data_IF_808792458954
#
_entry.id   IF_808792458954
#
_cell.length_a   1.000
_cell.length_b   1.000
_cell.length_c   1.000
_cell.angle_alpha   90.00
_cell.angle_beta   90.00
_cell.angle_gamma   90.00
#
_symmetry.space_group_name_H-M   'P 1'
#
loop_
_entity.id
_entity.type
_entity.pdbx_description
1 polymer ?
#
# COMPACT_ATOMS: atom_id res chain seq x y z
N UNK A 1 14.82 -56.00 28.08
CA UNK A 1 14.32 -54.95 27.75
C UNK A 1 14.67 -53.49 28.06
N UNK A 2 15.21 -52.97 29.17
CA UNK A 2 15.12 -51.98 29.75
C UNK A 2 15.88 -51.18 28.24
N UNK A 3 17.53 -51.71 28.25
CA UNK A 3 18.61 -51.32 27.99
C UNK A 3 18.16 -50.46 26.37
N UNK A 4 17.39 -51.24 25.23
CA UNK A 4 16.83 -50.81 23.86
C UNK A 4 15.51 -49.83 24.48
N UNK A 5 15.19 -49.15 25.49
CA UNK A 5 14.27 -48.41 25.83
C UNK A 5 14.79 -46.91 25.55
N UNK A 6 15.52 -47.03 26.92
CA UNK A 6 16.90 -46.05 26.64
C UNK A 6 17.65 -45.59 25.18
N UNK A 7 17.98 -46.33 24.99
CA UNK A 7 18.64 -46.06 23.10
C UNK A 7 18.14 -45.09 22.53
N UNK A 8 16.62 -45.75 22.83
CA UNK A 8 15.33 -44.98 21.43
C UNK A 8 14.95 -43.87 22.53
N UNK A 9 15.13 -43.51 23.28
CA UNK A 9 14.69 -42.30 24.03
C UNK A 9 16.08 -41.27 23.57
N UNK A 10 17.19 -41.35 23.83
CA UNK A 10 18.33 -40.66 23.05
C UNK A 10 18.67 -40.41 21.99
N UNK A 11 18.14 -41.42 21.21
CA UNK A 11 17.94 -41.50 19.66
C UNK A 11 17.32 -39.88 19.31
N UNK A 12 15.62 -40.17 19.71
CA UNK A 12 14.88 -39.19 19.77
C UNK A 12 15.58 -38.08 20.35
N UNK A 13 15.89 -38.10 21.55
CA UNK A 13 16.36 -36.40 21.84
C UNK A 13 17.71 -35.60 20.94
N UNK A 14 18.30 -36.66 20.42
CA UNK A 14 20.03 -36.34 19.63
C UNK A 14 18.90 -35.51 18.31
N UNK A 15 17.58 -36.58 17.71
CA UNK A 15 17.05 -35.94 16.38
C UNK A 15 16.64 -34.70 16.50
N UNK A 16 15.61 -34.28 18.01
CA UNK A 16 15.03 -33.49 18.43
C UNK A 16 16.09 -32.34 18.51
N UNK A 17 17.09 -32.31 19.38
CA UNK A 17 18.10 -31.26 19.57
C UNK A 17 18.71 -31.10 18.36
N UNK A 18 19.13 -31.55 17.35
CA UNK A 18 19.92 -31.37 15.79
C UNK A 18 18.67 -31.05 15.19
N UNK A 19 17.33 -30.88 15.14
CA UNK A 19 16.40 -30.23 13.99
C UNK A 19 16.20 -28.93 15.04
N UNK A 20 16.15 -28.91 16.05
CA UNK A 20 16.39 -27.37 17.08
C UNK A 20 17.69 -26.24 16.64
N UNK A 21 18.39 -27.71 16.43
CA UNK A 21 20.00 -26.80 16.63
C UNK A 21 19.75 -26.11 14.60
N UNK A 22 19.43 -27.46 14.11
CA UNK A 22 19.09 -26.69 12.70
C UNK A 22 18.16 -25.65 12.41
N UNK A 23 17.17 -25.40 13.20
CA UNK A 23 16.08 -24.57 12.79
C UNK A 23 16.81 -23.05 13.51
N UNK A 24 17.50 -23.02 14.43
CA UNK A 24 18.19 -22.17 15.60
C UNK A 24 18.99 -21.59 14.36
N UNK A 25 19.81 -22.37 13.89
CA UNK A 25 20.63 -22.18 12.72
C UNK A 25 20.30 -21.48 11.14
N UNK A 26 18.84 -21.67 10.77
CA UNK A 26 18.21 -21.90 9.75
C UNK A 26 17.33 -19.81 9.85
N UNK A 27 16.87 -20.21 11.38
CA UNK A 27 16.51 -18.57 11.55
C UNK A 27 17.94 -17.60 11.91
N UNK A 28 18.81 -18.15 12.30
CA UNK A 28 19.85 -16.87 12.58
C UNK A 28 20.71 -17.07 11.20
N UNK A 29 20.88 -17.70 10.35
CA UNK A 29 21.07 -17.55 8.86
C UNK A 29 19.65 -16.29 8.21
N UNK A 30 18.76 -17.15 8.33
CA UNK A 30 17.87 -15.84 7.48
C UNK A 30 17.34 -14.14 7.98
N UNK A 31 17.73 -14.13 9.03
CA UNK A 31 17.59 -13.25 10.22
C UNK A 31 18.97 -12.46 11.08
N UNK A 32 19.98 -12.62 10.41
CA UNK A 32 21.25 -12.29 11.25
C UNK A 32 22.46 -12.03 10.02
N UNK A 33 22.27 -11.75 8.68
CA UNK A 33 23.09 -11.67 8.16
C UNK A 33 22.69 -9.82 7.65
N UNK A 34 23.16 -9.20 8.11
CA UNK A 34 23.18 -7.71 8.27
C UNK A 34 25.16 -7.79 8.20
N UNK A 35 25.46 -6.90 7.36
CA UNK A 35 27.07 -6.74 7.13
C UNK A 35 28.02 -7.98 6.40
N UNK A 36 29.14 -7.48 5.59
CA UNK A 36 29.25 -6.44 5.08
C UNK A 36 30.32 -6.10 3.73
N UNK A 37 30.04 -5.46 3.29
CA UNK A 37 30.46 -5.18 1.45
C UNK A 37 32.18 -4.40 2.19
N UNK A 38 32.83 -5.41 1.88
CA UNK A 38 34.13 -4.68 1.82
C UNK A 38 34.29 -3.80 0.63
N UNK A 39 35.16 -2.30 2.00
CA UNK A 39 35.54 -1.24 1.69
C UNK A 39 36.94 -1.35 1.68
N UNK A 40 38.06 -1.84 0.75
CA UNK A 40 39.59 -1.79 1.06
C UNK A 40 39.94 -0.50 1.68
N UNK A 41 39.82 -1.12 3.03
CA UNK A 41 41.07 0.03 3.99
C UNK A 41 40.97 -0.17 5.30
N UNK A 42 40.54 -1.24 5.98
CA UNK A 42 40.49 -1.75 7.61
C UNK A 42 40.49 -2.88 7.82
N UNK A 43 41.61 -3.26 8.36
CA UNK A 43 41.95 -4.34 8.87
C UNK A 43 40.91 -5.03 9.54
N UNK A 44 40.41 -6.38 9.27
CA UNK A 44 39.09 -7.44 10.18
C UNK A 44 39.87 -7.80 11.75
N UNK A 45 38.64 -7.42 12.28
CA UNK A 45 38.26 -8.79 13.63
C UNK A 45 37.22 -9.27 13.65
N UNK A 46 37.13 -10.18 13.38
CA UNK A 46 36.13 -11.41 13.16
C UNK A 46 36.56 -12.47 14.20
N UNK A 47 36.51 -12.32 15.54
CA UNK A 47 37.38 -13.55 16.67
C UNK A 47 36.47 -14.91 17.11
N UNK A 48 35.53 -15.89 16.57
CA UNK A 48 34.84 -16.65 17.37
C UNK A 48 35.95 -17.20 18.81
N UNK A 49 34.65 -17.02 19.61
CA UNK A 49 34.67 -17.65 20.79
C UNK A 49 33.63 -18.03 21.69
N UNK A 50 32.86 -18.92 21.26
CA UNK A 50 31.38 -19.45 22.10
C UNK A 50 31.98 -20.39 22.98
N UNK A 51 32.41 -20.09 24.38
CA UNK A 51 32.60 -21.61 25.39
C UNK A 51 31.45 -21.92 26.16
N UNK A 52 31.49 -23.36 25.44
CA UNK A 52 30.67 -24.24 25.74
C UNK A 52 30.07 -24.65 27.07
N UNK A 53 30.97 -24.28 28.26
CA UNK A 53 31.11 -24.46 29.56
C UNK A 53 29.89 -23.87 30.36
N UNK A 54 29.00 -23.30 29.85
CA UNK A 54 28.15 -22.41 31.00
C UNK A 54 26.75 -22.75 30.51
N UNK A 55 26.30 -23.42 29.47
CA UNK A 55 24.96 -23.58 29.10
C UNK A 55 24.05 -24.61 29.54
N UNK A 56 25.09 -25.66 30.50
CA UNK A 56 23.84 -26.21 31.23
C UNK A 56 23.16 -25.90 32.57
N UNK A 57 24.15 -25.07 33.62
CA UNK A 57 23.03 -24.45 34.61
C UNK A 57 22.00 -23.32 33.85
N UNK A 58 21.54 -22.76 33.20
CA UNK A 58 20.71 -21.69 32.24
C UNK A 58 19.59 -22.41 31.81
N UNK A 59 19.76 -24.13 31.78
CA UNK A 59 18.24 -24.56 31.15
C UNK A 59 16.66 -24.06 32.55
N UNK A 60 17.36 -24.34 33.32
CA UNK A 60 16.15 -23.87 34.65
C UNK A 60 15.43 -22.54 34.47
N UNK A 61 16.46 -21.51 34.02
CA UNK A 61 16.22 -19.93 33.37
C UNK A 61 15.87 -20.09 32.47
N UNK A 62 15.82 -20.72 30.96
CA UNK A 62 15.04 -21.06 29.76
C UNK A 62 13.60 -21.98 30.42
N UNK A 63 12.95 -20.89 31.18
CA UNK A 63 11.75 -20.92 31.18
C UNK A 63 11.17 -21.29 29.95
N UNK A 64 10.91 -22.69 29.22
CA UNK A 64 9.81 -23.15 28.22
C UNK A 64 9.33 -21.56 28.00
N UNK A 65 9.72 -20.77 26.70
CA UNK A 65 9.39 -19.76 25.65
C UNK A 65 7.92 -20.46 25.36
N UNK A 66 6.79 -20.00 26.63
CA UNK A 66 5.56 -20.65 26.08
C UNK A 66 5.54 -20.43 24.79
N UNK A 67 5.31 -21.18 23.66
CA UNK A 67 5.02 -21.27 22.53
C UNK A 67 3.79 -20.80 22.21
N UNK A 68 3.35 -20.14 22.97
CA UNK A 68 1.56 -19.34 22.70
C UNK A 68 2.40 -18.74 21.44
N UNK A 69 1.70 -19.55 20.31
CA UNK A 69 1.60 -18.80 19.35
C UNK A 69 1.03 -17.53 19.50
N UNK A 70 0.98 -16.16 19.83
CA UNK A 70 0.35 -14.88 20.10
C UNK A 70 0.19 -14.45 18.78
N UNK A 71 -1.50 -13.99 18.05
CA UNK A 71 -1.11 -12.96 17.33
C UNK A 71 -0.42 -11.86 17.49
N UNK A 72 -0.06 -11.42 16.51
CA UNK A 72 0.32 -9.93 16.82
C UNK A 72 -0.31 -8.77 17.79
N UNK A 73 0.48 -8.53 18.56
CA UNK A 73 -0.35 -7.35 19.77
C UNK A 73 -0.22 -6.20 19.27
N UNK A 74 0.46 -5.59 18.09
CA UNK A 74 0.17 -4.29 18.23
C UNK A 74 1.02 -3.20 19.10
N UNK A 75 1.77 -3.45 19.98
CA UNK A 75 2.01 -2.72 20.87
C UNK A 75 3.36 -2.73 20.64
N UNK A 76 3.88 -1.18 21.15
CA UNK A 76 4.97 -0.58 20.32
C UNK A 76 6.64 -1.38 21.31
N UNK A 77 7.11 -1.71 20.35
CA UNK A 77 8.14 -2.02 20.55
C UNK A 77 9.88 -1.45 20.53
N UNK A 78 9.80 -0.40 18.98
CA UNK A 78 10.66 0.45 18.63
C UNK A 78 10.84 1.82 19.66
N UNK A 79 11.86 2.57 19.36
CA UNK A 79 11.97 4.03 19.52
C UNK A 79 12.21 4.67 18.20
N UNK A 80 11.38 6.06 18.38
CA UNK A 80 11.86 6.83 16.80
C UNK A 80 12.85 7.08 16.68
N UNK A 81 13.69 7.16 15.09
CA UNK A 81 14.61 7.51 14.65
C UNK A 81 15.24 9.14 15.35
N UNK A 82 16.26 9.39 16.05
CA UNK A 82 16.12 10.80 16.14
C UNK A 82 17.18 11.42 15.27
N UNK A 83 17.76 10.93 14.58
CA UNK A 83 18.02 11.69 13.25
C UNK A 83 17.19 11.30 11.64
N UNK A 84 16.47 12.25 11.48
CA UNK A 84 15.77 12.92 10.52
C UNK A 84 16.45 14.00 9.84
N UNK A 85 17.49 13.49 9.25
CA UNK A 85 17.96 15.00 8.01
C UNK A 85 17.44 15.26 6.99
N UNK A 86 17.46 16.15 6.37
CA UNK A 86 16.78 16.01 4.93
C UNK A 86 17.74 17.20 4.38
N UNK A 87 17.72 17.11 3.33
CA UNK A 87 18.80 18.32 1.69
C UNK A 87 17.89 19.64 2.11
N UNK A 88 18.34 20.73 1.64
CA UNK A 88 17.59 22.10 1.86
C UNK A 88 17.11 22.26 0.82
N UNK A 89 17.53 21.72 -0.46
CA UNK A 89 16.80 22.11 -1.51
C UNK A 89 15.59 20.44 -2.02
N UNK A 90 14.36 20.98 -1.74
CA UNK A 90 12.88 20.30 -1.66
C UNK A 90 12.82 19.61 -3.29
N UNK A 91 13.05 20.06 -3.70
CA UNK A 91 12.52 20.03 -5.46
C UNK A 91 13.24 21.23 -6.04
N UNK A 92 13.79 21.19 -7.55
CA UNK A 92 14.24 22.20 -8.33
C UNK A 92 13.67 22.79 -9.61
N UNK A 93 12.39 22.14 -9.55
CA UNK A 93 11.50 22.73 -11.05
C UNK A 93 10.89 24.09 -11.15
N UNK A 94 11.74 24.93 -11.87
CA UNK A 94 11.23 25.70 -12.99
C UNK A 94 10.69 25.10 -14.01
N UNK A 95 9.76 24.45 -14.37
CA UNK A 95 9.40 23.63 -15.30
C UNK A 95 8.15 24.47 -15.78
N UNK A 96 7.83 24.67 -16.95
CA UNK A 96 6.84 25.18 -17.62
C UNK A 96 5.41 24.33 -17.36
N UNK A 97 4.52 25.27 -16.28
CA UNK A 97 3.33 24.42 -15.80
C UNK A 97 2.87 23.75 -17.40
N UNK A 98 2.57 22.71 -17.16
CA UNK A 98 1.63 22.05 -18.15
C UNK A 98 0.36 22.13 -17.31
N UNK A 99 -0.87 22.20 -18.70
CA UNK A 99 -2.07 23.07 -18.21
C UNK A 99 -3.26 21.85 -17.94
N UNK A 100 -3.13 21.15 -16.84
CA UNK A 100 -3.56 19.98 -16.76
C UNK A 100 -3.98 19.54 -15.73
N UNK A 101 -5.11 19.15 -15.37
CA UNK A 101 -6.18 19.04 -14.42
C UNK A 101 -6.36 17.94 -13.62
N UNK A 102 -6.21 16.81 -15.02
CA UNK A 102 -6.35 14.98 -14.42
C UNK A 102 -4.94 14.22 -14.70
N UNK A 103 -4.84 13.95 -14.03
CA UNK A 103 -3.69 12.94 -13.95
C UNK A 103 -3.30 11.54 -13.76
N UNK A 104 -3.16 10.65 -14.94
CA UNK A 104 -3.15 9.30 -14.98
C UNK A 104 -1.26 9.28 -13.95
N UNK A 105 -1.59 8.50 -13.30
CA UNK A 105 0.23 7.84 -12.75
C UNK A 105 0.12 6.48 -12.73
N UNK A 106 1.39 6.23 -13.41
CA UNK A 106 1.91 4.83 -14.04
C UNK A 106 3.37 4.64 -13.00
N UNK A 107 3.89 3.33 -12.81
CA UNK A 107 4.99 3.12 -13.05
C UNK A 107 5.08 1.57 -13.61
N UNK A 108 6.30 1.48 -14.30
CA UNK A 108 6.20 0.18 -14.99
C UNK A 108 7.50 -0.45 -15.54
N UNK A 109 7.86 -1.52 -15.29
CA UNK A 109 8.90 -1.98 -16.11
C UNK A 109 8.71 -3.09 -17.54
N UNK A 110 7.74 -2.59 -18.04
CA UNK A 110 7.27 -3.41 -19.50
C UNK A 110 6.70 -2.13 -20.22
N UNK A 111 6.35 -2.65 -21.65
CA UNK A 111 6.53 -1.75 -22.40
C UNK A 111 4.99 -1.50 -22.61
N UNK A 112 4.52 -0.42 -23.63
CA UNK A 112 3.31 0.42 -23.41
C UNK A 112 2.11 -0.76 -23.46
N UNK A 113 1.46 -1.12 -22.32
CA UNK A 113 -0.15 -1.42 -22.60
C UNK A 113 -1.14 -0.58 -23.11
N UNK A 114 -2.02 -1.99 -23.01
CA UNK A 114 -3.48 -1.30 -23.90
C UNK A 114 -4.03 -0.42 -23.21
N UNK A 115 -3.88 -0.17 -21.48
CA UNK A 115 -4.34 0.79 -20.54
C UNK A 115 -3.62 1.81 -20.54
N UNK A 116 -2.38 2.38 -21.09
CA UNK A 116 -1.56 3.61 -21.43
C UNK A 116 -2.13 4.30 -22.65
N UNK A 117 -1.96 3.71 -23.62
CA UNK A 117 -2.32 3.61 -24.98
C UNK A 117 -4.18 4.64 -24.83
N UNK A 118 -4.67 3.55 -24.36
CA UNK A 118 -6.32 4.33 -23.70
C UNK A 118 -6.32 5.71 -22.99
N UNK A 119 -5.37 5.94 -22.21
CA UNK A 119 -5.54 6.71 -21.49
C UNK A 119 -5.04 7.95 -22.03
N UNK A 120 -4.03 8.13 -23.13
CA UNK A 120 -2.68 9.04 -23.45
C UNK A 120 -3.78 9.54 -24.67
N UNK A 121 -5.19 8.78 -25.21
CA UNK A 121 -5.66 9.34 -26.26
C UNK A 121 -6.61 10.07 -25.93
N UNK A 122 -7.35 10.10 -24.23
CA UNK A 122 -8.18 11.15 -23.72
C UNK A 122 -7.29 12.62 -23.79
N UNK A 123 -8.14 13.37 -24.11
CA UNK A 123 -6.83 14.55 -24.18
C UNK A 123 -7.69 15.18 -22.81
N UNK A 124 -8.51 15.10 -21.97
CA UNK A 124 -8.51 15.87 -20.57
C UNK A 124 -7.68 15.27 -19.91
N UNK A 125 -7.47 14.45 -19.84
CA UNK A 125 -5.70 13.57 -19.13
C UNK A 125 -4.45 13.79 -19.35
N UNK A 126 -3.83 14.03 -18.89
CA UNK A 126 -2.19 14.02 -18.79
C UNK A 126 -2.00 12.43 -17.89
N UNK A 127 -0.82 12.04 -18.71
CA UNK A 127 -0.06 10.39 -18.35
C UNK A 127 0.85 10.81 -17.92
N UNK A 128 1.80 10.26 -16.49
CA UNK A 128 2.81 10.55 -16.27
C UNK A 128 3.37 8.67 -15.82
N UNK A 129 4.18 8.62 -16.82
CA UNK A 129 4.75 6.92 -16.58
C UNK A 129 6.42 7.94 -15.62
N UNK A 130 6.42 6.58 -14.37
CA UNK A 130 7.55 6.79 -13.68
C UNK A 130 8.50 5.36 -13.98
N UNK A 131 9.37 5.65 -14.40
CA UNK A 131 10.64 4.75 -15.24
C UNK A 131 10.82 4.27 -13.99
N UNK A 132 11.13 2.99 -13.99
CA UNK A 132 12.36 2.30 -12.87
C UNK A 132 13.65 1.90 -13.72
N UNK A 133 14.54 1.70 -12.96
CA UNK A 133 16.01 1.24 -13.65
C UNK A 133 15.99 0.65 -14.63
N UNK A 134 14.72 -0.45 -14.78
CA UNK A 134 14.79 -1.80 -15.28
C UNK A 134 13.62 -1.55 -16.67
N UNK A 135 12.69 -0.12 -16.68
CA UNK A 135 12.25 0.40 -18.03
C UNK A 135 13.17 0.74 -19.06
N UNK A 136 12.42 0.13 -19.94
CA UNK A 136 12.87 1.10 -21.65
C UNK A 136 13.52 2.12 -21.55
N UNK A 137 14.74 2.52 -22.88
CA UNK A 137 14.72 3.87 -22.47
C UNK A 137 13.17 4.66 -22.75
N UNK A 138 13.13 6.28 -22.84
CA UNK A 138 12.10 7.07 -22.87
C UNK A 138 12.42 6.46 -25.02
N UNK A 139 12.87 6.60 -25.63
CA UNK A 139 13.46 7.20 -27.02
C UNK A 139 12.56 5.47 -27.67
N UNK A 140 12.68 4.45 -26.87
CA UNK A 140 12.49 2.56 -27.06
C UNK A 140 10.55 3.12 -26.71
N UNK A 141 10.36 3.27 -25.52
CA UNK A 141 8.77 3.67 -25.08
C UNK A 141 8.00 4.06 -25.95
N UNK A 142 8.40 5.89 -26.21
CA UNK A 142 7.56 6.47 -27.05
C UNK A 142 7.48 6.30 -28.80
N UNK A 143 8.76 5.65 -28.94
CA UNK A 143 8.76 4.46 -30.28
C UNK A 143 7.39 3.58 -30.38
N UNK A 144 7.56 2.59 -29.71
CA UNK A 144 6.19 1.43 -29.42
C UNK A 144 5.33 2.28 -28.91
N UNK A 145 4.85 3.84 -27.81
CA UNK A 145 3.66 4.22 -27.82
C UNK A 145 2.90 4.77 -28.93
N UNK A 146 3.90 5.17 -30.00
CA UNK A 146 3.32 5.94 -31.09
C UNK A 146 3.03 7.83 -30.59
N UNK A 147 2.67 7.38 -29.79
CA UNK A 147 2.41 9.14 -29.43
C UNK A 147 3.05 10.33 -29.37
N UNK A 148 2.30 11.36 -30.07
CA UNK A 148 3.33 12.64 -29.95
C UNK A 148 2.36 13.74 -29.46
N UNK A 149 1.27 13.56 -28.30
CA UNK A 149 0.40 15.31 -27.57
C UNK A 149 1.35 15.14 -26.69
N UNK A 150 1.53 16.19 -25.73
CA UNK A 150 2.15 17.24 -25.23
C UNK A 150 1.24 16.63 -23.82
N UNK A 151 0.25 15.90 -23.38
CA UNK A 151 -0.29 15.93 -22.23
C UNK A 151 0.15 14.15 -21.77
N UNK A 152 1.20 13.42 -22.23
CA UNK A 152 2.55 12.96 -22.20
C UNK A 152 3.29 13.00 -21.77
N UNK A 153 3.95 12.78 -20.02
CA UNK A 153 4.95 12.42 -19.62
C UNK A 153 5.96 11.55 -19.25
N UNK A 154 7.00 11.36 -19.74
CA UNK A 154 7.57 10.08 -19.35
C UNK A 154 9.08 10.99 -18.04
N UNK A 155 9.38 10.36 -17.39
CA UNK A 155 10.30 10.75 -16.00
C UNK A 155 10.72 9.34 -15.86
N UNK A 156 12.16 9.54 -16.56
CA UNK A 156 13.57 8.81 -16.33
C UNK A 156 14.04 9.04 -15.07
N UNK A 157 15.29 8.00 -14.69
CA UNK A 157 15.62 8.09 -13.33
C UNK A 157 16.40 9.19 -13.25
N UNK A 158 16.86 9.69 -13.83
CA UNK A 158 17.59 11.37 -13.71
C UNK A 158 16.95 11.76 -13.60
N UNK A 159 15.71 12.20 -14.00
CA UNK A 159 14.70 13.02 -13.35
C UNK A 159 14.02 12.66 -12.23
N UNK A 160 14.13 12.09 -12.05
CA UNK A 160 14.03 11.98 -10.31
C UNK A 160 14.48 12.04 -9.60
N UNK A 161 15.60 12.40 -9.64
CA UNK A 161 16.70 12.93 -8.90
C UNK A 161 17.05 14.19 -9.38
N UNK A 162 16.99 14.94 -10.38
CA UNK A 162 17.07 15.92 -10.97
C UNK A 162 15.70 17.27 -10.47
N UNK A 163 14.52 16.63 -10.51
CA UNK A 163 13.20 17.23 -10.09
C UNK A 163 12.84 17.43 -8.64
N UNK A 164 13.25 16.13 -7.99
CA UNK A 164 12.55 15.70 -6.30
C UNK A 164 13.57 15.15 -5.93
N UNK A 165 14.80 15.32 -5.48
CA UNK A 165 16.04 15.11 -5.17
C UNK A 165 15.93 14.23 -3.53
N UNK A 166 15.30 15.24 -2.84
CA UNK A 166 15.01 14.62 -1.50
C UNK A 166 13.76 13.35 -1.45
N UNK A 167 12.47 13.10 -1.89
CA UNK A 167 11.82 12.14 -2.33
C UNK A 167 12.88 11.41 -3.27
N UNK A 168 13.56 11.66 -4.26
CA UNK A 168 14.35 10.31 -5.10
C UNK A 168 14.99 9.06 -4.12
N UNK A 169 16.15 10.41 -3.41
CA UNK A 169 16.83 9.89 -2.50
C UNK A 169 16.49 9.04 -1.21
N UNK A 170 15.41 8.74 -0.89
CA UNK A 170 14.36 8.35 0.16
C UNK A 170 14.00 6.95 -0.31
N UNK A 171 13.31 7.06 -1.56
CA UNK A 171 12.51 5.77 -2.30
C UNK A 171 13.37 4.67 -2.63
N UNK A 172 13.26 3.38 -2.74
CA UNK A 172 14.19 2.84 -3.14
C UNK A 172 14.05 2.31 -4.25
N UNK A 173 15.02 1.60 -5.48
CA UNK A 173 14.88 1.17 -6.77
C UNK A 173 14.00 -0.07 -7.11
N UNK A 174 13.59 0.00 -8.08
CA UNK A 174 12.85 -1.67 -8.03
C UNK A 174 11.82 -1.78 -7.40
N UNK A 175 10.93 -0.96 -7.01
CA UNK A 175 10.34 -0.84 -5.95
C UNK A 175 9.03 -0.27 -6.55
N UNK A 176 7.74 -0.91 -6.18
CA UNK A 176 6.26 0.34 -6.21
C UNK A 176 6.12 1.63 -5.99
N UNK A 177 6.63 1.20 -4.83
CA UNK A 177 6.59 3.06 -4.39
C UNK A 177 7.32 4.23 -5.08
N UNK A 178 8.23 3.67 -6.34
CA UNK A 178 8.49 4.92 -6.54
C UNK A 178 7.57 6.05 -7.87
N UNK A 179 6.24 5.50 -8.43
CA UNK A 179 5.06 5.63 -7.95
C UNK A 179 5.19 7.05 -7.57
N UNK A 180 4.91 7.62 -6.06
CA UNK A 180 5.52 8.40 -5.13
C UNK A 180 5.45 9.59 -6.07
N UNK A 181 6.40 10.07 -6.81
CA UNK A 181 7.01 10.54 -7.85
C UNK A 181 6.49 11.16 -8.82
N UNK A 182 5.31 10.51 -9.56
CA UNK A 182 4.55 10.60 -10.67
C UNK A 182 3.31 11.28 -9.56
N UNK A 183 2.79 10.98 -8.31
CA UNK A 183 1.99 11.79 -7.18
C UNK A 183 2.19 13.07 -6.99
N UNK A 184 3.86 13.32 -6.74
CA UNK A 184 4.47 14.85 -6.57
C UNK A 184 4.49 15.58 -7.46
N UNK A 185 4.35 14.79 -8.68
CA UNK A 185 4.86 15.74 -10.04
C UNK A 185 3.55 15.85 -10.45
N UNK A 186 2.48 15.25 -10.37
CA UNK A 186 0.99 15.27 -10.78
C UNK A 186 0.53 16.73 -9.65
N UNK A 187 0.58 16.41 -8.28
CA UNK A 187 0.30 17.77 -7.50
C UNK A 187 1.19 18.97 -7.39
N UNK A 188 2.55 19.18 -8.08
CA UNK A 188 3.33 20.03 -8.64
C UNK A 188 2.60 20.88 -9.74
N UNK A 189 2.42 20.04 -10.87
CA UNK A 189 1.37 20.79 -12.20
C UNK A 189 0.42 20.92 -11.90
N UNK A 190 -0.06 20.81 -10.64
CA UNK A 190 -1.42 21.69 -10.06
C UNK A 190 -2.54 20.71 -10.69
N UNK A 191 -2.36 19.31 -10.53
CA UNK A 191 -3.84 18.38 -10.24
C UNK A 191 -4.98 18.34 -9.29
N UNK A 192 -6.06 18.47 -9.58
CA UNK A 192 -7.31 18.52 -9.15
C UNK A 192 -7.35 16.69 -8.45
N UNK A 193 -7.26 15.99 -10.23
CA UNK A 193 -7.42 14.74 -9.65
C UNK A 193 -6.39 14.16 -10.52
N UNK A 194 -5.99 12.31 -9.44
CA UNK A 194 -4.78 11.44 -9.53
C UNK A 194 -5.65 10.33 -9.84
N UNK A 195 -5.64 9.76 -11.27
CA UNK A 195 -5.81 8.28 -11.11
C UNK A 195 -4.51 7.49 -10.98
N UNK A 196 -4.44 6.68 -9.84
CA UNK A 196 -3.48 5.90 -9.43
C UNK A 196 -4.12 4.43 -10.11
N UNK A 197 -3.49 3.90 -11.19
CA UNK A 197 -3.57 2.80 -11.89
C UNK A 197 -2.36 2.15 -12.20
N UNK A 198 -2.92 0.79 -12.58
CA UNK A 198 -1.38 -0.13 -13.15
C UNK A 198 -1.65 -0.34 -14.78
N UNK A 199 -0.78 -0.65 -15.04
CA UNK A 199 -0.51 -0.57 -16.99
C UNK A 199 -1.23 -2.18 -17.16
N UNK A 200 -1.99 -3.28 -16.23
CA UNK A 200 -2.75 -3.97 -16.56
C UNK A 200 -3.94 -4.13 -16.17
N UNK A 201 -4.56 -2.63 -15.79
CA UNK A 201 -5.93 -2.12 -15.90
C UNK A 201 -6.32 -2.10 -17.41
N UNK A 202 -7.39 -2.46 -17.92
CA UNK A 202 -8.28 -2.12 -19.22
C UNK A 202 -9.13 -1.49 -18.79
N UNK A 203 -8.86 0.05 -19.06
CA UNK A 203 -10.23 0.88 -19.02
C UNK A 203 -10.01 2.13 -18.55
N UNK A 204 -11.13 2.99 -19.01
CA UNK A 204 -10.85 4.48 -18.21
C UNK A 204 -12.05 4.39 -17.06
N UNK A 205 -11.21 5.29 -15.72
CA UNK A 205 -12.34 5.77 -14.52
C UNK A 205 -12.79 6.97 -15.66
N UNK A 206 -14.22 6.61 -15.89
CA UNK A 206 -15.22 7.99 -16.32
C UNK A 206 -15.09 9.73 -15.51
N UNK A 207 -14.42 10.38 -14.91
CA UNK A 207 -14.63 11.73 -14.44
C UNK A 207 -15.40 11.94 -14.85
N UNK A 208 -16.50 12.28 -16.33
CA UNK A 208 -17.72 13.01 -16.26
C UNK A 208 -18.51 12.56 -15.02
N UNK A 209 -19.00 11.40 -14.13
CA UNK A 209 -19.50 10.91 -13.65
C UNK A 209 -19.42 11.69 -12.37
N UNK A 210 -18.07 11.51 -11.82
CA UNK A 210 -17.44 12.40 -10.73
C UNK A 210 -17.06 13.99 -10.34
N UNK A 211 -17.09 14.45 -11.88
CA UNK A 211 -17.55 16.24 -11.99
C UNK A 211 -18.58 16.55 -11.92
N UNK A 212 -19.46 15.62 -12.50
CA UNK A 212 -20.44 16.65 -13.59
C UNK A 212 -22.21 16.86 -12.40
N UNK A 213 -21.99 16.24 -11.06
CA UNK A 213 -23.19 16.51 -10.03
C UNK A 213 -22.60 17.10 -8.74
N UNK A 214 -23.28 18.18 -8.73
CA UNK A 214 -23.54 18.83 -6.95
C UNK A 214 -24.10 18.09 -6.04
N UNK A 215 -25.08 17.18 -7.04
CA UNK A 215 -26.15 16.13 -6.32
C UNK A 215 -25.47 15.06 -6.23
N UNK A 216 -24.43 14.08 -5.97
CA UNK A 216 -24.13 12.40 -6.16
C UNK A 216 -25.72 11.82 -5.43
N UNK A 217 -26.39 10.69 -5.93
CA UNK A 217 -27.09 9.61 -4.89
C UNK A 217 -25.94 8.88 -4.97
N UNK A 218 -25.71 8.13 -3.80
CA UNK A 218 -25.05 7.16 -3.30
C UNK A 218 -25.87 6.51 -2.05
N UNK A 219 -25.27 5.29 -1.78
CA UNK A 219 -25.28 4.50 -0.91
C UNK A 219 -24.73 4.72 0.56
N UNK A 220 -25.35 4.69 1.76
CA UNK A 220 -24.19 4.31 2.98
C UNK A 220 -25.85 3.69 3.79
N UNK A 221 -24.78 3.00 4.68
CA UNK A 221 -25.05 2.13 5.76
C UNK A 221 -26.31 2.82 6.05
N UNK A 222 -27.28 1.81 6.90
CA UNK A 222 -29.36 2.59 7.09
C UNK A 222 -28.66 3.05 8.73
N UNK A 223 -29.37 4.17 8.89
CA UNK A 223 -29.62 4.37 10.35
C UNK A 223 -28.99 3.30 11.54
N UNK A 224 -28.71 3.09 12.52
CA UNK A 224 -28.25 2.57 13.70
C UNK A 224 -27.39 1.44 13.37
N UNK A 225 -26.73 1.53 12.49
CA UNK A 225 -25.27 0.53 11.85
C UNK A 225 -23.82 1.42 12.94
N UNK A 226 -23.22 0.46 13.16
CA UNK A 226 -22.15 0.81 13.99
C UNK A 226 -21.21 -0.12 14.09
N UNK A 227 -20.47 -0.39 13.31
CA UNK A 227 -19.36 -1.72 13.32
C UNK A 227 -18.44 -0.67 12.29
N UNK A 228 -17.49 -0.61 12.79
CA UNK A 228 -15.59 0.09 12.48
C UNK A 228 -15.46 -0.59 11.14
N UNK A 229 -15.70 -1.58 10.55
CA UNK A 229 -15.36 -1.86 9.22
C UNK A 229 -16.62 -2.71 8.50
N UNK A 230 -16.77 -2.53 7.19
CA UNK A 230 -17.48 -2.36 6.05
C UNK A 230 -16.88 -3.20 5.15
N UNK A 231 -18.02 -4.23 4.70
CA UNK A 231 -16.98 -5.25 2.99
C UNK A 231 -18.17 -4.46 2.02
N UNK A 232 -17.44 -3.92 1.53
CA UNK A 232 -18.39 -3.47 -0.29
C UNK A 232 -18.43 -4.22 -1.16
N UNK A 233 -18.00 -5.32 -1.33
CA UNK A 233 -18.03 -6.59 -2.96
C UNK A 233 -19.74 -6.93 -2.54
N UNK A 234 -19.98 -7.44 -1.43
CA UNK A 234 -21.67 -8.00 -1.73
C UNK A 234 -22.13 -7.31 -2.12
N UNK A 235 -21.99 -6.05 -1.66
CA UNK A 235 -23.07 -4.95 -2.68
C UNK A 235 -23.46 -5.21 -4.23
N UNK A 236 -21.95 -5.17 -4.26
CA UNK A 236 -21.50 -5.00 -5.80
C UNK A 236 -22.16 -6.97 -6.90
N UNK A 237 -22.69 -7.59 -5.67
CA UNK A 237 -22.79 -8.84 -6.61
C UNK A 237 -22.11 -9.29 -7.15
N UNK A 238 -21.26 -10.77 -6.17
CA UNK A 238 -20.89 -11.66 -6.36
C UNK A 238 -21.50 -13.09 -6.22
N UNK A 239 -21.18 -13.80 -7.06
CA UNK A 239 -21.62 -15.42 -7.17
C UNK A 239 -21.71 -16.20 -6.07
N UNK A 240 -20.18 -15.93 -5.63
CA UNK A 240 -19.30 -16.25 -4.30
C UNK A 240 -20.08 -16.17 -2.75
N UNK A 241 -19.90 -16.81 -1.85
CA UNK A 241 -20.68 -16.70 -0.62
C UNK A 241 -19.42 -16.56 0.23
N UNK A 242 -19.00 -14.62 0.78
CA UNK A 242 -18.24 -14.11 0.98
C UNK A 242 -17.11 -13.99 0.14
N UNK A 243 -16.84 -12.55 -0.45
CA UNK A 243 -16.08 -11.31 -1.44
C UNK A 243 -15.36 -10.47 -0.63
N UNK A 244 -14.48 -10.50 -0.55
CA UNK A 244 -13.70 -9.09 0.28
C UNK A 244 -12.38 -8.38 -1.17
N UNK A 245 -11.96 -7.52 -0.95
CA UNK A 245 -11.30 -6.66 -0.81
C UNK A 245 -9.98 -7.57 0.06
N UNK A 246 -8.91 -7.62 -0.90
CA UNK A 246 -7.09 -7.65 -0.49
C UNK A 246 -7.07 -7.18 0.50
N UNK A 247 -6.96 -7.27 2.09
CA UNK A 247 -6.12 -6.97 3.18
C UNK A 247 -7.43 -6.99 3.99
N UNK A 248 -8.76 -6.78 3.25
CA UNK A 248 -9.76 -7.05 4.71
C UNK A 248 -9.45 -8.11 6.04
N UNK A 249 -9.76 -8.03 7.33
CA UNK A 249 -9.34 -8.89 8.12
C UNK A 249 -10.17 -9.54 8.07
N UNK A 250 -9.28 -10.81 7.58
CA UNK A 250 -10.08 -12.70 8.05
C UNK A 250 -11.05 -12.96 8.64
N UNK A 251 -10.75 -12.78 10.12
CA UNK A 251 -11.67 -12.52 11.43
C UNK A 251 -13.61 -12.36 11.33
N UNK A 252 -13.44 -11.31 9.94
CA UNK A 252 -14.38 -10.58 10.00
C UNK A 252 -14.95 -10.62 8.43
N UNK A 253 -14.65 -11.62 7.87
CA UNK A 253 -15.36 -11.89 6.37
C UNK A 253 -16.79 -12.58 6.39
N UNK A 254 -16.79 -13.70 7.74
CA UNK A 254 -17.97 -13.84 8.13
C UNK A 254 -19.02 -13.51 9.12
N UNK A 255 -18.22 -11.99 9.30
CA UNK A 255 -19.44 -10.99 10.30
C UNK A 255 -20.58 -10.62 9.73
N UNK A 256 -21.73 -10.99 9.52
CA UNK A 256 -22.69 -10.27 8.89
C UNK A 256 -22.81 -9.23 9.43
N UNK A 257 -22.10 -8.35 10.53
CA UNK A 257 -22.47 -6.57 10.86
C UNK A 257 -21.35 -5.80 9.84
N UNK A 258 -20.88 -6.58 9.24
CA UNK A 258 -19.97 -5.73 8.25
C UNK A 258 -20.47 -5.95 6.52
N UNK A 259 -21.81 -6.26 6.62
CA UNK A 259 -22.45 -6.60 5.34
C UNK A 259 -23.57 -5.23 5.29
N UNK A 260 -23.85 -4.18 6.02
CA UNK A 260 -25.20 -4.01 6.54
C UNK A 260 -26.25 -3.59 5.44
N UNK A 261 -27.55 -3.75 5.88
CA UNK A 261 -28.57 -2.66 5.07
C UNK A 261 -28.14 -1.84 4.46
N UNK A 262 -28.47 -1.07 3.61
CA UNK A 262 -27.87 0.01 2.57
C UNK A 262 -29.00 0.58 2.18
N UNK A 263 -28.94 2.42 2.51
CA UNK A 263 -30.25 3.48 2.35
C UNK A 263 -29.31 4.50 1.61
N UNK A 264 -30.41 5.48 0.73
CA UNK A 264 -29.96 6.20 -0.61
C UNK A 264 -29.26 7.56 0.40
N UNK A 265 -28.92 8.50 0.31
CA UNK A 265 -27.97 9.50 0.71
C UNK A 265 -27.98 10.67 -0.68
N UNK A 266 -28.62 11.87 -0.35
CA UNK A 266 -28.36 12.55 -1.66
C UNK A 266 -26.86 13.93 -0.66
N UNK A 267 -26.63 13.48 0.42
CA UNK A 267 -26.28 14.85 0.73
C UNK A 267 -24.72 15.38 -0.16
N UNK A 268 -24.59 16.43 0.26
CA UNK A 268 -23.61 17.03 -0.04
C UNK A 268 -22.08 16.98 0.48
N UNK A 269 -21.04 16.89 -0.21
CA UNK A 269 -19.62 16.07 0.57
C UNK A 269 -18.48 16.49 0.10
N UNK A 270 -17.30 16.27 0.64
CA UNK A 270 -16.18 16.29 -0.06
C UNK A 270 -15.82 14.88 -0.65
N UNK A 271 -15.32 14.69 -1.55
CA UNK A 271 -14.69 13.53 -2.11
C UNK A 271 -13.25 13.49 -2.39
N UNK A 272 -12.54 12.30 -1.73
CA UNK A 272 -11.56 12.63 -1.25
C UNK A 272 -10.90 11.55 -2.56
N UNK A 273 -11.41 10.43 -2.51
CA UNK A 273 -10.89 8.95 -2.96
C UNK A 273 -12.27 7.92 -3.55
N UNK A 274 -12.20 7.70 -4.87
CA UNK A 274 -12.98 6.82 -5.26
C UNK A 274 -12.39 5.60 -5.85
N UNK A 275 -12.32 4.21 -4.99
CA UNK A 275 -12.41 3.22 -5.81
C UNK A 275 -12.94 2.67 -7.04
N UNK A 276 -12.71 2.18 -7.83
CA UNK A 276 -13.64 1.55 -9.05
C UNK A 276 -13.32 -0.28 -8.65
N UNK A 277 -14.02 -0.92 -8.97
CA UNK A 277 -14.24 -2.01 -9.00
C UNK A 277 -13.47 -2.24 -10.34
N UNK A 278 -13.06 -3.46 -10.43
CA UNK A 278 -12.09 -4.44 -11.61
C UNK A 278 -13.09 -5.80 -11.95
N UNK A 279 -13.23 -5.48 -13.34
CA UNK A 279 -13.81 -7.01 -13.46
C UNK A 279 -12.83 -8.13 -14.04
N UNK A 280 -13.35 -8.94 -14.26
CA UNK A 280 -12.07 -10.24 -14.89
C UNK A 280 -11.39 -10.53 -13.62
N UNK A 281 -10.18 -10.08 -12.98
CA UNK A 281 -9.74 -10.25 -12.35
C UNK A 281 -9.49 -9.17 -10.71
N UNK A 282 -10.57 -9.42 -10.19
CA UNK A 282 -10.72 -8.16 -8.96
C UNK A 282 -9.19 -8.68 -7.84
N UNK A 283 -9.35 -7.67 -7.32
CA UNK A 283 -8.58 -7.56 -5.79
C UNK A 283 -8.65 -8.27 -4.80
N UNK A 284 -8.75 -9.23 -5.40
CA UNK A 284 -8.84 -10.17 -4.19
C UNK A 284 -7.45 -11.05 -3.68
N UNK A 285 -7.34 -10.92 -2.27
CA UNK A 285 -5.84 -11.58 -1.81
C UNK A 285 -5.75 -13.10 -2.19
N UNK A 286 -4.98 -13.55 -1.78
CA UNK A 286 -4.48 -15.07 -2.24
C UNK A 286 -5.25 -16.07 -1.14
N UNK A 287 -5.23 -15.88 -0.40
CA UNK A 287 -6.73 -17.04 0.38
C UNK A 287 -7.74 -17.22 -0.48
N UNK A 288 -8.45 -15.97 -1.04
CA UNK A 288 -9.50 -15.77 -1.71
C UNK A 288 -8.94 -17.16 -3.27
N UNK A 289 -7.89 -16.37 -3.80
CA UNK A 289 -7.59 -17.23 -5.19
C UNK A 289 -7.25 -18.51 -4.93
N UNK A 290 -6.43 -19.05 -4.00
CA UNK A 290 -6.66 -20.67 -3.44
C UNK A 290 -6.90 -20.92 -3.17
N UNK A 291 -8.65 -20.51 -2.84
CA UNK A 291 -9.69 -21.41 -2.54
C UNK A 291 -11.04 -21.24 -2.69
N UNK A 292 -11.30 -20.26 -3.74
CA UNK A 292 -12.69 -19.70 -4.78
C UNK A 292 -12.37 -19.95 -6.16
N UNK A 293 -13.36 -19.72 -6.94
CA UNK A 293 -13.06 -19.76 -8.11
C UNK A 293 -13.08 -18.10 -8.71
N UNK A 294 -11.95 -18.44 -9.04
CA UNK A 294 -11.42 -16.59 -9.89
C UNK A 294 -10.92 -17.11 -11.42
N UNK A 295 -10.86 -16.24 -12.21
CA UNK A 295 -11.75 -14.98 -12.71
C UNK A 295 -13.20 -14.86 -11.81
N UNK A 296 -13.39 -13.65 -11.92
CA UNK A 296 -15.13 -13.13 -11.51
C UNK A 296 -15.16 -12.12 -11.92
N UNK A 297 -16.52 -11.79 -12.25
CA UNK A 297 -17.50 -10.56 -12.70
C UNK A 297 -18.35 -10.05 -11.60
N UNK A 298 -18.16 -8.72 -11.05
CA UNK A 298 -18.97 -8.24 -10.26
C UNK A 298 -20.32 -7.81 -11.15
N UNK A 299 -21.29 -8.82 -10.89
CA UNK A 299 -22.92 -8.14 -11.37
C UNK A 299 -23.29 -6.75 -11.54
N UNK A 300 -22.72 -5.67 -10.43
CA UNK A 300 -22.58 -4.19 -10.55
C UNK A 300 -22.64 -3.72 -11.82
N UNK A 301 -23.24 -2.64 -12.58
CA UNK A 301 -22.87 -1.93 -13.32
C UNK A 301 -23.33 -0.32 -13.04
N UNK A 302 -22.58 0.83 -13.80
CA UNK A 302 -22.73 1.85 -13.64
C UNK A 302 -24.18 2.16 -13.88
N UNK A 303 -25.13 1.39 -14.51
CA UNK A 303 -26.29 1.94 -14.47
C UNK A 303 -27.26 1.28 -14.03
N UNK A 304 -26.80 -0.14 -13.06
CA UNK A 304 -27.78 -0.98 -11.92
C UNK A 304 -27.75 -0.38 -10.67
N UNK A 305 -26.34 0.03 -10.11
CA UNK A 305 -25.25 0.51 -8.25
C UNK A 305 -24.96 1.53 -8.54
N UNK A 306 -25.77 1.86 -7.57
CA UNK A 306 -25.07 3.28 -6.97
C UNK A 306 -23.89 3.42 -6.34
N UNK A 307 -23.00 3.97 -6.42
CA UNK A 307 -22.13 4.03 -5.49
C UNK A 307 -22.04 4.08 -4.13
N UNK A 308 -21.33 3.10 -3.56
CA UNK A 308 -21.53 2.89 -1.93
C UNK A 308 -20.39 3.76 -1.26
N UNK A 309 -20.94 4.33 -0.26
CA UNK A 309 -19.80 5.52 0.31
C UNK A 309 -19.85 4.95 1.77
N UNK A 310 -18.92 4.93 2.09
CA UNK A 310 -18.19 4.59 3.22
C UNK A 310 -18.07 5.63 4.63
N UNK A 311 -19.08 5.26 5.85
CA UNK A 311 -19.70 6.23 6.78
C UNK A 311 -18.19 6.45 7.39
N UNK A 312 -18.18 7.51 8.08
CA UNK A 312 -17.03 7.88 8.68
C UNK A 312 -17.07 7.14 10.16
N UNK A 313 -15.17 6.77 10.59
CA UNK A 313 -15.32 6.15 11.77
C UNK A 313 -15.40 3.84 11.20
N UNK A 314 -15.49 3.56 9.90
CA UNK A 314 -15.53 2.67 9.25
C UNK A 314 -14.36 2.47 8.30
N UNK A 315 -13.72 1.43 8.17
CA UNK A 315 -12.53 1.00 7.50
C UNK A 315 -12.82 0.06 6.33
N UNK A 316 -12.35 0.42 5.39
CA UNK A 316 -12.24 -1.15 4.15
C UNK A 316 -10.83 -0.45 3.39
N UNK A 317 -10.62 -1.67 2.96
CA UNK A 317 -9.10 -1.69 2.12
C UNK A 317 -9.70 -1.07 1.04
N UNK A 318 -8.59 -0.61 0.37
CA UNK A 318 -8.72 -0.17 -1.22
C UNK A 318 -7.36 -0.14 -1.58
N UNK A 319 -7.15 -0.41 -2.97
CA UNK A 319 -5.99 -0.76 -3.70
C UNK A 319 -5.75 0.72 -4.77
N UNK A 320 -4.63 0.18 -5.29
CA UNK A 320 -3.48 2.02 -6.39
C UNK A 320 -4.21 0.83 -7.86
N UNK A 321 -5.14 0.21 -7.91
CA UNK A 321 -6.29 -0.14 -9.52
C UNK A 321 -7.09 0.78 -9.17
N UNK A 322 -7.57 1.27 -10.59
CA UNK A 322 -8.39 2.23 -10.88
C UNK A 322 -8.96 3.00 -9.62
N UNK A 323 -7.92 3.25 -9.09
CA UNK A 323 -8.61 4.29 -7.67
C UNK A 323 -7.70 6.17 -8.47
N UNK A 324 -9.57 6.91 -7.86
CA UNK A 324 -9.08 8.08 -8.35
C UNK A 324 -8.92 8.97 -7.09
N UNK A 325 -8.51 10.07 -6.56
CA UNK A 325 -7.89 10.50 -5.68
C UNK A 325 -8.03 12.46 -5.75
N UNK A 326 -9.12 12.69 -5.22
CA UNK A 326 -9.69 14.39 -5.31
C UNK A 326 -8.32 15.17 -4.91
N UNK A 327 -7.74 16.59 -4.49
CA UNK A 327 -7.11 17.22 -4.33
C UNK A 327 -7.33 17.44 -2.72
N UNK A 328 -7.96 17.06 -2.19
CA UNK A 328 -8.31 16.89 -0.58
C UNK A 328 -7.57 15.75 0.20
N UNK A 329 -7.40 14.90 -0.77
CA UNK A 329 -7.32 13.57 -0.18
C UNK A 329 -5.27 13.60 -0.71
N UNK A 330 -4.70 14.57 -1.64
CA UNK A 330 -3.33 14.39 -1.70
C UNK A 330 -2.78 14.47 -0.85
N UNK A 331 -2.45 14.77 0.03
CA UNK A 331 -1.31 14.60 1.04
C UNK A 331 -1.41 13.37 1.63
N UNK A 332 -2.39 12.57 1.66
CA UNK A 332 -2.27 10.71 2.41
C UNK A 332 -2.41 10.06 1.27
N UNK A 333 -2.01 10.07 -0.16
CA UNK A 333 -1.70 9.28 -0.88
C UNK A 333 -0.38 8.47 -1.22
N UNK A 334 0.61 8.72 -0.19
CA UNK A 334 1.68 8.30 -0.53
C UNK A 334 1.50 6.92 0.01
N UNK A 335 2.42 5.99 -0.79
CA UNK A 335 2.96 4.58 -0.81
C UNK A 335 4.13 4.32 0.27
N UNK A 336 3.98 3.65 1.14
CA UNK A 336 4.86 2.75 2.15
C UNK A 336 5.70 2.05 1.17
N UNK A 337 6.96 2.52 1.91
CA UNK A 337 8.25 1.57 0.92
C UNK A 337 8.98 0.77 1.42
N UNK A 338 9.05 0.41 3.05
CA UNK A 338 9.25 -0.86 3.66
C UNK A 338 8.70 -2.33 3.86
N UNK A 339 7.25 -1.97 3.17
CA UNK A 339 6.68 -3.25 3.12
C UNK A 339 6.24 -3.87 1.24
N UNK A 340 5.71 -5.20 1.21
CA UNK A 340 6.08 -5.75 0.18
C UNK A 340 4.87 -4.97 -0.64
N UNK A 341 5.08 -4.63 -2.29
CA UNK A 341 4.32 -4.49 -3.35
C UNK A 341 2.68 -4.69 -2.95
N UNK A 342 2.83 -6.13 -2.53
CA UNK A 342 1.08 -5.90 -2.70
C UNK A 342 0.19 -5.95 -0.95
N UNK A 343 1.23 -4.94 -0.28
CA UNK A 343 0.85 -4.72 1.29
C UNK A 343 0.68 -3.07 1.34
N UNK A 344 1.56 -2.51 0.66
CA UNK A 344 1.89 -1.07 0.24
C UNK A 344 1.05 0.12 -0.06
N UNK A 345 0.07 -0.29 -1.01
CA UNK A 345 -0.80 0.22 -1.31
C UNK A 345 -2.33 -0.09 -0.71
N UNK A 346 -2.73 -1.32 0.44
CA UNK A 346 -3.36 -1.39 1.70
C UNK A 346 -2.97 -0.98 2.25
N UNK A 347 -1.57 -0.96 3.11
CA UNK A 347 -1.93 -0.41 4.51
C UNK A 347 -1.93 1.24 4.07
N UNK A 348 -1.31 1.87 2.84
CA UNK A 348 -1.17 3.59 2.58
C UNK A 348 -3.21 3.68 2.38
N UNK A 349 -4.12 2.87 2.66
CA UNK A 349 -5.41 3.03 2.05
C UNK A 349 -5.94 3.03 3.82
N UNK A 350 -5.44 2.64 5.05
CA UNK A 350 -5.90 2.63 6.31
C UNK A 350 -5.49 3.70 6.85
N UNK A 351 -4.50 4.25 6.53
CA UNK A 351 -3.57 5.13 6.79
C UNK A 351 -3.74 6.43 6.55
N UNK A 352 -4.67 6.84 5.29
CA UNK A 352 -5.10 7.49 4.47
C UNK A 352 -6.65 7.61 5.38
N UNK A 353 -7.29 6.42 5.52
CA UNK A 353 -8.84 6.74 5.83
C UNK A 353 -8.98 6.98 7.64
N UNK A 354 -7.43 6.60 8.24
CA UNK A 354 -7.65 7.54 9.56
C UNK A 354 -7.66 9.37 9.46
N UNK A 355 -7.69 9.47 8.22
CA UNK A 355 -7.35 11.45 8.48
C UNK A 355 -8.53 11.82 7.63
N UNK A 356 -9.25 10.54 6.56
CA UNK A 356 -10.55 10.72 6.11
C UNK A 356 -11.87 11.02 7.12
N UNK A 357 -11.60 10.29 8.09
CA UNK A 357 -12.62 10.05 9.30
C UNK A 357 -12.37 12.01 10.13
N UNK A 358 -11.25 12.23 10.03
CA UNK A 358 -11.22 13.78 10.93
C UNK A 358 -11.17 14.68 9.94
N UNK A 359 -10.77 14.69 8.49
CA UNK A 359 -10.88 16.14 8.15
C UNK A 359 -12.44 15.77 7.00
N UNK A 360 -13.61 15.07 7.40
CA UNK A 360 -14.44 14.85 6.42
C UNK A 360 -14.30 14.57 4.86
N UNK A 361 -13.36 14.06 4.66
CA UNK A 361 -12.92 13.38 3.04
C UNK A 361 -14.23 12.18 3.21
N UNK A 362 -14.14 11.63 2.16
CA UNK A 362 -15.00 10.45 1.96
C UNK A 362 -14.37 9.79 1.01
N UNK A 363 -14.60 8.76 1.15
CA UNK A 363 -14.11 7.40 0.14
C UNK A 363 -15.29 6.85 -0.29
N UNK A 364 -15.47 6.39 -1.53
CA UNK A 364 -16.76 5.54 -2.11
C UNK A 364 -15.83 4.45 -3.16
N UNK A 365 -16.89 3.28 -3.13
CA UNK A 365 -16.88 2.38 -3.86
C UNK A 365 -17.36 2.95 -4.84
N UNK A 366 -17.22 2.14 -6.41
CA UNK A 366 -18.07 2.16 -7.27
C UNK A 366 -18.21 1.21 -8.31
N UNK A 367 -19.19 0.50 -9.01
CA UNK A 367 -19.36 -0.51 -10.32
C UNK A 367 -17.97 -0.43 -10.62
N UNK A 368 -17.65 -1.74 -11.22
CA UNK A 368 -16.59 -1.88 -11.98
C UNK A 368 -16.50 -0.64 -13.31
N UNK A 369 -14.99 0.12 -13.67
CA UNK A 369 -15.05 0.91 -14.28
C UNK A 369 -14.09 0.35 -15.74
N UNK A 370 -13.16 -1.03 -14.61
CA UNK A 370 -12.18 -1.58 -15.44
C UNK A 370 -12.07 -2.87 -15.56
N UNK A 371 -11.42 -3.22 -16.74
CA UNK A 371 -11.15 -5.20 -16.72
C UNK A 371 -9.74 -5.11 -16.39
N UNK A 372 -9.19 -5.97 -15.03
CA UNK A 372 -7.85 -6.14 -15.16
C UNK A 372 -7.41 -7.64 -15.86
N UNK A 373 -6.28 -7.36 -16.56
CA UNK A 373 -5.72 -8.68 -17.36
C UNK A 373 -4.20 -8.89 -16.66
N UNK A 374 -4.48 -9.28 -15.55
CA UNK A 374 -3.53 -9.38 -14.35
C UNK A 374 -2.23 -10.65 -15.12
N UNK A 375 -1.20 -9.97 -15.04
CA UNK A 375 -0.11 -10.99 -15.64
C UNK A 375 -0.24 -12.52 -14.32
N UNK A 376 0.40 -13.44 -15.10
CA UNK A 376 1.07 -14.64 -14.74
C UNK A 376 1.50 -14.41 -13.18
N UNK A 377 1.30 -14.49 -12.31
CA UNK A 377 1.34 -14.98 -10.43
C UNK A 377 1.44 -16.80 -9.90
N UNK A 378 2.15 -16.26 -9.33
CA UNK A 378 2.60 -17.69 -8.17
C UNK A 378 1.75 -17.75 -6.82
N UNK A 379 0.83 -17.88 -6.69
CA UNK A 379 -0.91 -17.71 -5.69
C UNK A 379 0.21 -17.66 -4.18
N UNK A 380 0.99 -18.78 -4.06
CA UNK A 380 2.04 -19.25 -2.90
C UNK A 380 2.77 -18.15 -2.50
N UNK A 381 3.43 -17.22 -2.79
CA UNK A 381 4.24 -16.21 -3.27
C UNK A 381 3.04 -15.11 -2.60
N UNK A 382 2.31 -14.78 -3.16
CA UNK A 382 1.70 -13.80 -3.58
C UNK A 382 0.75 -14.05 -1.62
N UNK A 383 0.31 -15.42 -1.25
CA UNK A 383 0.06 -15.27 0.39
C UNK A 383 1.17 -15.31 1.13
N UNK A 384 2.27 -15.29 0.88
CA UNK A 384 3.55 -15.57 1.87
C UNK A 384 4.10 -13.67 1.85
N UNK A 385 3.58 -13.31 0.39
CA UNK A 385 4.03 -11.78 0.50
C UNK A 385 2.71 -10.52 1.19
N UNK A 386 1.54 -11.11 1.32
CA UNK A 386 0.37 -10.85 1.87
C UNK A 386 -0.01 -11.11 3.22
N UNK A 387 1.08 -11.91 3.91
CA UNK A 387 0.72 -12.26 5.39
C UNK A 387 1.08 -11.31 6.66
N UNK A 388 1.07 -9.81 6.31
CA UNK A 388 1.35 -8.92 6.97
C UNK A 388 -0.77 -8.09 7.12
N UNK A 389 -0.98 -8.68 5.81
CA UNK A 389 -2.56 -7.82 5.85
C UNK A 389 -3.41 -8.64 6.76
N UNK A 390 -3.10 -10.16 6.02
CA UNK A 390 -3.76 -11.49 7.37
C UNK A 390 -3.59 -11.43 8.92
N UNK A 391 -2.39 -11.07 8.92
CA UNK A 391 -2.34 -11.18 10.42
C UNK A 391 -2.33 -9.89 11.30
N UNK A 392 -2.41 -8.74 10.65
CA UNK A 392 -2.37 -7.16 11.56
C UNK A 392 -3.13 -6.51 11.07
N UNK A 393 -4.09 -6.64 9.93
CA UNK A 393 -5.09 -5.67 9.50
C UNK A 393 -6.29 -5.04 10.81
N UNK A 394 -6.53 -6.29 11.25
CA UNK A 394 -7.50 -6.25 12.48
C UNK A 394 -6.93 -5.46 13.54
N UNK A 395 -5.93 -5.32 13.85
CA UNK A 395 -5.15 -4.71 14.94
C UNK A 395 -4.76 -3.59 14.64
N UNK A 396 -4.41 -3.35 13.66
CA UNK A 396 -4.08 -2.03 12.40
C UNK A 396 -5.41 -0.94 12.69
N UNK A 397 -6.64 -1.62 12.26
CA UNK A 397 -7.86 -0.47 12.95
C UNK A 397 -8.18 -0.62 13.69
N UNK A 398 -7.96 -1.29 14.94
CA UNK A 398 -8.37 -0.95 16.28
C UNK A 398 -7.38 0.15 16.74
N UNK A 399 -5.99 -0.28 16.06
CA UNK A 399 -4.92 1.20 16.90
C UNK A 399 -5.87 2.53 16.20
N UNK A 400 -5.84 2.31 14.48
CA UNK A 400 -6.55 3.75 13.95
C UNK A 400 -7.31 4.62 14.74
N UNK A 401 -8.15 3.30 14.93
CA UNK A 401 -9.50 3.90 15.98
C UNK A 401 -9.15 4.60 17.04
N UNK A 402 -8.49 4.12 17.74
CA UNK A 402 -7.95 4.71 18.80
C UNK A 402 -7.36 5.87 19.10
N UNK A 403 -6.43 5.76 18.49
CA UNK A 403 -5.31 7.25 18.26
C UNK A 403 -5.79 8.65 17.90
N UNK A 404 -5.76 9.52 18.66
CA UNK A 404 -5.84 10.75 19.07
C UNK A 404 -4.95 11.22 17.59
N UNK A 405 -5.81 12.62 16.97
CA UNK A 405 -5.24 13.17 15.56
C UNK A 405 -4.47 14.38 16.59
N UNK A 406 -3.56 15.09 16.10
CA UNK A 406 -2.75 16.69 15.73
C UNK A 406 -3.68 17.23 14.32
N UNK A 407 -3.17 18.39 13.95
CA UNK A 407 -2.95 18.48 12.42
C UNK A 407 -2.11 18.56 11.56
N UNK A 408 -2.84 17.95 10.18
CA UNK A 408 -2.24 17.46 9.15
C UNK A 408 -1.30 16.76 8.98
N UNK A 409 -0.42 17.51 8.22
CA UNK A 409 0.74 17.29 8.12
C UNK A 409 1.67 16.59 9.42
N UNK A 410 1.68 17.44 10.50
CA UNK A 410 2.52 16.53 11.71
C UNK A 410 1.67 15.30 11.90
N UNK A 411 0.28 15.23 12.24
CA UNK A 411 -0.49 14.14 12.48
C UNK A 411 0.01 12.87 11.44
N UNK A 412 0.47 13.13 9.97
CA UNK A 412 0.94 12.18 9.01
C UNK A 412 2.07 12.10 9.60
N UNK A 413 3.08 12.62 9.81
CA UNK A 413 4.61 12.05 10.43
C UNK A 413 4.36 11.13 11.63
N UNK A 414 3.61 11.96 12.79
CA UNK A 414 3.16 11.19 13.91
C UNK A 414 2.41 10.16 13.70
N UNK A 415 1.49 9.70 12.73
CA UNK A 415 1.09 8.50 12.47
C UNK A 415 2.38 7.26 12.04
N UNK A 416 3.17 7.57 10.77
CA UNK A 416 4.26 7.32 10.38
C UNK A 416 5.20 6.51 12.18
N UNK A 417 5.54 7.31 13.00
CA UNK A 417 6.42 7.13 14.07
C UNK A 417 5.30 6.36 14.82
N UNK A 418 4.23 6.31 14.99
CA UNK A 418 3.41 4.99 15.69
C UNK A 418 3.37 3.73 15.16
N UNK A 419 3.56 3.78 13.95
CA UNK A 419 3.03 2.39 13.09
C UNK A 419 4.64 1.99 12.83
N UNK A 420 6.00 2.70 13.02
CA UNK A 420 7.52 2.40 13.09
C UNK A 420 7.34 1.93 14.40
N UNK A 421 7.20 2.45 15.31
CA UNK A 421 6.89 1.67 17.33
C UNK A 421 6.48 0.48 17.49
N UNK A 422 5.47 0.38 16.31
CA UNK A 422 4.83 -1.00 16.65
C UNK A 422 5.54 -2.08 15.81
N UNK A 423 6.16 -1.65 14.86
CA UNK A 423 6.22 -2.93 13.30
C UNK A 423 6.07 -2.83 11.95
N UNK A 424 5.00 -1.90 11.67
CA UNK A 424 4.31 -1.99 10.86
C UNK A 424 4.88 -1.91 9.57
N UNK A 425 6.07 -0.75 9.69
CA UNK A 425 6.81 -0.04 8.73
C UNK A 425 8.28 0.02 9.71
N UNK A 426 9.13 0.49 8.39
CA UNK A 426 10.20 0.41 9.07
C UNK A 426 10.88 1.86 8.98
N UNK A 427 12.43 2.09 9.35
CA UNK A 427 12.77 3.30 9.61
C UNK A 427 12.71 4.73 8.34
N UNK A 428 13.00 3.88 7.21
CA UNK A 428 12.67 3.90 5.76
C UNK A 428 11.66 4.76 5.66
N UNK A 429 10.41 4.54 5.51
CA UNK A 429 9.03 4.98 5.70
C UNK A 429 9.25 6.39 6.79
N UNK A 430 9.53 6.22 7.37
CA UNK A 430 9.22 7.31 8.65
C UNK A 430 10.22 8.63 8.18
N UNK A 431 11.54 8.39 7.53
CA UNK A 431 12.35 9.33 7.18
C UNK A 431 11.39 10.04 5.06
N UNK A 432 10.96 8.74 4.40
CA UNK A 432 10.23 9.20 3.01
C UNK A 432 9.32 10.05 3.47
N UNK A 433 8.33 9.49 4.70
CA UNK A 433 6.59 10.60 5.01
C UNK A 433 7.25 12.06 5.44
N UNK A 434 8.37 11.96 6.25
CA UNK A 434 8.92 13.37 6.74
C UNK A 434 9.53 14.55 5.69
N UNK A 435 10.05 13.75 4.73
CA UNK A 435 10.52 13.99 3.00
C UNK A 435 8.87 14.41 2.11
N UNK A 436 7.92 13.31 2.25
CA UNK A 436 6.51 13.76 1.34
C UNK A 436 6.63 14.89 1.95
N UNK A 437 5.96 14.93 3.30
CA UNK A 437 5.16 16.78 3.70
C UNK A 437 5.83 17.92 3.49
N UNK A 438 7.38 17.66 3.95
CA UNK A 438 8.30 18.84 3.56
C UNK A 438 8.08 19.34 2.00
N UNK A 439 8.11 18.29 0.61
CA UNK A 439 7.68 18.70 -0.49
C UNK A 439 6.63 19.04 -0.46
N UNK A 440 5.52 18.44 0.01
CA UNK A 440 3.97 19.04 -0.35
C UNK A 440 3.77 19.93 0.06
N UNK A 441 4.01 20.56 0.98
CA UNK A 441 3.53 21.70 1.78
C UNK A 441 4.57 23.10 1.02
N UNK A 442 5.80 22.93 0.77
CA UNK A 442 6.78 23.38 -0.25
C UNK A 442 5.91 24.07 -1.34
N UNK A 443 5.48 22.90 -2.26
CA UNK A 443 4.60 23.10 -3.73
C UNK A 443 3.48 23.63 -3.37
N UNK A 444 2.39 23.50 -2.13
CA UNK A 444 1.31 24.11 -1.65
C UNK A 444 2.12 25.36 -1.71
N UNK A 445 3.02 26.12 -0.84
CA UNK A 445 2.93 27.27 -0.50
C UNK A 445 3.69 27.98 -1.67
N UNK A 446 4.20 27.12 -2.88
CA UNK A 446 4.50 27.78 -4.09
C UNK A 446 3.67 28.24 -4.91
N UNK A 447 2.32 27.29 -4.86
CA UNK A 447 1.09 27.07 -5.85
C UNK A 447 0.14 28.77 -5.32
N UNK A 448 0.16 28.51 -4.01
CA UNK A 448 -0.53 29.63 -3.25
C UNK A 448 0.21 30.87 -3.29
N UNK A 449 1.29 30.66 -3.50
CA UNK A 449 2.02 32.55 -3.72
C UNK A 449 2.08 32.97 -5.39
N UNK A 450 1.37 32.05 -5.98
CA UNK A 450 1.39 32.35 -7.62
C UNK A 450 0.08 32.52 -7.85
N UNK A 451 -1.02 32.94 -7.05
CA UNK A 451 -2.74 32.63 -7.61
C UNK A 451 -2.66 33.91 -6.99
#
# INVERSE_FOLDING_TARGET
MNSLREKKYVLVIVVLASFLLYQTYYHIKRFGYQTCMMDQNVESICTNNLHIGNAVQNLDKIKLLDLKRTLFSGQPFRKVPTNLEFDKDVYFVHDNKKNCKHWAVVTTIFKPSESVRNIVENPKWCVVIVADRQTQSRFSYMSELGYKGENFVFLEPDDHERLYPTISKALPWKHFGRKNIGYIYSIHHRAEYICDFDDDNVGLINLTMITAKTNYSYLIPCPGWSATMINPYPYFGVDETYSWPRGFPLEEIRNPIVTPLLCKSNVSMTIGVIQSLANKQPDVDAIYRLTRDNPFDFKATLKSHQPLMLPRGSYTPFNAQATLWAKAAFLYIPLPISVDGRVTDIWRSYFAEYFFHKENINLIFSPPYVRQDRNPHNLLKDFDAENDLYMRSKVLINLLSELSSTNSSLGLQQLYEELYKRGYIESEDVKFIHAWVKTVEAIFKEIEANV
#
